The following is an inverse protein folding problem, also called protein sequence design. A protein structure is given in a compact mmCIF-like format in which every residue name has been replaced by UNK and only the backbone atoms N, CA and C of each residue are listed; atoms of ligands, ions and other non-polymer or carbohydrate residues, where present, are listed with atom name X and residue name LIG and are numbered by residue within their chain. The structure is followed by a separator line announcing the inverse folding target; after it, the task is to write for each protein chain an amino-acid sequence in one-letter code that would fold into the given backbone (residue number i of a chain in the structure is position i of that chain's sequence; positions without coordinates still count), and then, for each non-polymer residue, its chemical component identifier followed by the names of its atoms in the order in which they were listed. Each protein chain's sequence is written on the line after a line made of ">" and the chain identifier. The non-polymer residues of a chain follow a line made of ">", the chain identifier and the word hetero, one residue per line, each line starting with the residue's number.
data_IF_231400644979
#
_entry.id   IF_231400644979
#
_cell.length_a   1.000
_cell.length_b   1.000
_cell.length_c   1.000
_cell.angle_alpha   90.00
_cell.angle_beta   90.00
_cell.angle_gamma   90.00
#
_symmetry.space_group_name_H-M   'P 1'
#
loop_
_entity.id
_entity.type
_entity.pdbx_description
1 polymer ?
#
# COMPACT_ATOMS: atom_id res chain seq x y z
N UNK A 1 24.18 -37.89 -21.45
CA UNK A 1 22.90 -38.05 -20.59
C UNK A 1 23.41 -36.62 -19.74
N UNK A 2 22.83 -35.92 -19.63
CA UNK A 2 23.14 -34.70 -18.48
C UNK A 2 23.80 -33.62 -18.92
N UNK A 3 23.37 -32.43 -18.43
CA UNK A 3 23.42 -31.32 -18.18
C UNK A 3 22.98 -29.99 -19.66
N UNK A 4 21.93 -30.08 -18.97
CA UNK A 4 21.49 -28.38 -18.61
C UNK A 4 20.14 -28.00 -17.50
N UNK A 5 20.27 -27.47 -16.99
CA UNK A 5 19.14 -26.94 -16.13
C UNK A 5 19.26 -25.26 -16.52
N UNK A 6 17.48 -25.10 -16.66
CA UNK A 6 17.03 -24.24 -15.87
C UNK A 6 15.91 -24.18 -15.80
N UNK A 7 15.56 -24.44 -14.42
CA UNK A 7 14.06 -24.60 -13.53
C UNK A 7 14.08 -22.70 -13.72
N UNK A 8 12.88 -22.30 -13.76
CA UNK A 8 11.92 -21.18 -12.61
C UNK A 8 12.29 -19.52 -12.72
N UNK A 9 11.02 -18.93 -13.05
CA UNK A 9 10.63 -18.27 -13.04
C UNK A 9 11.74 -16.20 -13.27
N UNK A 10 10.86 -15.69 -14.17
CA UNK A 10 10.83 -14.74 -14.72
C UNK A 10 9.17 -14.20 -15.16
N UNK A 11 8.31 -13.88 -13.84
CA UNK A 11 7.31 -13.58 -13.50
C UNK A 11 7.33 -12.22 -14.37
N UNK A 12 6.57 -12.30 -15.59
CA UNK A 12 6.08 -11.20 -16.43
C UNK A 12 6.51 -9.60 -15.55
N UNK A 13 7.21 -9.38 -16.30
CA UNK A 13 7.15 -7.76 -16.71
C UNK A 13 5.96 -6.80 -16.49
N UNK A 14 6.32 -6.49 -15.25
CA UNK A 14 5.52 -5.74 -14.22
C UNK A 14 6.67 -4.35 -14.32
N UNK A 15 6.52 -3.65 -14.92
CA UNK A 15 7.13 -2.32 -15.08
C UNK A 15 7.71 -1.75 -13.59
N UNK A 16 9.11 -1.64 -13.27
CA UNK A 16 9.23 -1.53 -12.34
C UNK A 16 8.62 -0.48 -11.37
N UNK A 17 7.63 0.83 -11.82
CA UNK A 17 7.05 1.50 -11.10
C UNK A 17 5.54 0.70 -10.60
N UNK A 18 4.81 -0.42 -11.16
CA UNK A 18 4.06 -1.01 -11.15
C UNK A 18 4.41 -2.05 -9.62
N UNK A 19 5.29 -2.62 -10.00
CA UNK A 19 5.85 -3.40 -8.29
C UNK A 19 5.63 -2.60 -7.17
N UNK A 20 6.68 -1.00 -7.21
CA UNK A 20 6.63 0.16 -6.16
C UNK A 20 5.18 0.54 -5.80
N UNK A 21 4.13 0.57 -6.38
CA UNK A 21 2.78 0.95 -6.17
C UNK A 21 2.20 -0.58 -5.50
N UNK A 22 2.39 -1.37 -5.87
CA UNK A 22 1.81 -2.97 -5.14
C UNK A 22 2.40 -3.04 -3.94
N UNK A 23 3.42 -2.70 -3.63
CA UNK A 23 4.35 -2.92 -2.23
C UNK A 23 3.91 -1.36 -1.61
N UNK A 24 3.55 -0.89 -1.98
CA UNK A 24 2.75 0.78 -1.16
C UNK A 24 1.43 0.12 -0.89
N UNK A 25 0.99 0.16 -1.83
CA UNK A 25 -0.54 -0.60 -1.70
C UNK A 25 -0.25 -2.07 -0.44
N UNK A 26 0.29 -2.48 -0.66
CA UNK A 26 -0.03 -4.24 0.22
C UNK A 26 0.34 -3.48 2.25
N UNK A 27 1.56 -3.04 1.96
CA UNK A 27 2.04 -2.00 3.25
C UNK A 27 1.00 -1.05 3.47
N UNK A 28 0.42 -0.20 2.93
CA UNK A 28 -0.33 0.50 4.04
C UNK A 28 -1.65 0.09 3.62
N UNK A 29 -2.32 -0.56 3.32
CA UNK A 29 -3.65 -1.90 3.54
C UNK A 29 -3.48 -2.30 5.13
N UNK A 30 -2.76 -3.37 4.76
CA UNK A 30 -1.59 -3.94 6.01
C UNK A 30 -1.74 -3.01 7.19
N UNK A 31 -1.11 -1.95 7.12
CA UNK A 31 -0.90 -1.81 8.36
C UNK A 31 -2.19 -0.93 8.83
N UNK A 32 -2.85 0.33 7.57
CA UNK A 32 -4.30 0.59 8.34
C UNK A 32 -5.27 -0.23 8.72
N UNK A 33 -5.32 -1.81 8.34
CA UNK A 33 -6.36 -2.76 8.43
C UNK A 33 -5.99 -3.02 10.00
N UNK A 34 -4.96 -2.87 10.09
CA UNK A 34 -4.04 -3.44 11.82
C UNK A 34 -4.34 -2.66 12.37
N UNK A 35 -3.89 -1.59 12.25
CA UNK A 35 -4.59 -0.16 13.04
C UNK A 35 -5.90 0.35 13.23
N UNK A 36 -6.48 0.50 12.50
CA UNK A 36 -8.20 0.00 12.01
C UNK A 36 -8.70 -0.78 12.79
N UNK A 37 -8.43 -2.25 12.97
CA UNK A 37 -8.95 -3.12 13.91
C UNK A 37 -8.70 -2.85 15.20
N UNK A 38 -7.76 -2.62 16.30
CA UNK A 38 -7.02 -2.14 17.06
C UNK A 38 -7.97 -0.91 17.84
N UNK A 39 -7.88 0.35 16.83
CA UNK A 39 -8.48 1.43 17.41
C UNK A 39 -10.44 1.22 17.33
N UNK A 40 -10.96 0.50 16.40
CA UNK A 40 -11.75 -0.11 16.12
C UNK A 40 -12.72 -0.90 17.29
N UNK A 41 -11.67 -1.71 18.12
CA UNK A 41 -12.39 -2.59 18.92
C UNK A 41 -11.68 -2.18 20.36
N UNK A 42 -10.74 -1.17 20.31
CA UNK A 42 -10.34 -0.94 21.80
C UNK A 42 -10.97 0.55 22.47
N UNK A 43 -11.29 1.84 20.83
CA UNK A 43 -11.53 2.77 21.23
C UNK A 43 -12.86 3.11 20.99
N UNK A 44 -13.28 2.74 19.87
CA UNK A 44 -14.83 3.08 19.55
C UNK A 44 -15.74 1.72 19.84
N UNK A 45 -15.19 0.88 20.02
CA UNK A 45 -16.44 -0.39 20.51
C UNK A 45 -16.99 -0.60 19.12
N UNK A 46 -16.54 0.02 17.67
CA UNK A 46 -17.19 -0.16 16.61
C UNK A 46 -16.13 -0.03 15.44
N UNK A 47 -16.23 -1.77 15.29
CA UNK A 47 -15.48 -2.30 14.12
C UNK A 47 -15.51 -1.53 13.01
N UNK A 48 -16.28 -1.01 12.37
CA UNK A 48 -17.18 -0.47 11.08
C UNK A 48 -16.00 1.03 11.23
N UNK A 49 -16.36 1.83 12.11
CA UNK A 49 -15.32 3.47 12.39
C UNK A 49 -14.29 2.97 12.35
N UNK A 50 -13.80 2.40 12.96
CA UNK A 50 -12.40 1.61 12.97
C UNK A 50 -11.76 1.39 11.21
N UNK A 51 -12.04 0.37 11.48
CA UNK A 51 -11.63 0.19 9.88
C UNK A 51 -11.63 0.94 9.08
N UNK A 52 -13.02 2.00 8.86
CA UNK A 52 -12.87 3.22 8.07
C UNK A 52 -12.00 4.02 8.07
N UNK A 53 -11.52 4.40 9.29
CA UNK A 53 -10.22 5.44 9.61
C UNK A 53 -8.90 4.68 9.03
N UNK A 54 -8.94 3.67 9.43
CA UNK A 54 -7.83 2.42 9.17
C UNK A 54 -7.44 2.65 7.48
N UNK A 55 -8.93 1.95 6.87
CA UNK A 55 -8.58 2.03 5.57
C UNK A 55 -8.59 2.96 5.07
N UNK A 56 -8.93 4.24 4.93
CA UNK A 56 -8.47 5.83 4.77
C UNK A 56 -7.17 6.35 5.23
N UNK A 57 -6.89 5.90 5.58
CA UNK A 57 -5.24 6.13 6.65
C UNK A 57 -4.46 4.73 5.73
N UNK A 58 -4.52 3.56 5.41
CA UNK A 58 -3.93 2.85 4.50
C UNK A 58 -3.56 3.02 3.75
N UNK A 59 -4.81 3.01 2.98
CA UNK A 59 -5.05 3.80 1.47
C UNK A 59 -3.92 4.94 1.20
N UNK A 60 -4.10 6.23 1.90
CA UNK A 60 -3.32 7.24 1.99
C UNK A 60 -2.22 7.20 1.80
N UNK A 61 -1.48 6.08 2.75
CA UNK A 61 -0.09 6.09 3.15
C UNK A 61 0.58 4.92 2.16
N UNK A 62 -0.72 3.89 1.42
CA UNK A 62 -0.02 3.04 0.78
C UNK A 62 0.09 3.45 -0.87
N UNK A 63 -1.04 4.86 -1.03
CA UNK A 63 -0.66 5.45 -2.60
C UNK A 63 0.45 6.69 -1.97
N UNK A 64 0.93 7.20 -0.62
CA UNK A 64 1.69 7.84 -0.95
C UNK A 64 3.38 7.46 -0.91
N UNK A 65 3.38 6.25 -0.44
CA UNK A 65 4.58 5.40 -0.38
C UNK A 65 4.65 5.11 -2.03
N UNK A 66 3.31 4.13 -2.73
CA UNK A 66 3.63 4.15 -4.02
C UNK A 66 3.48 4.88 -5.00
N UNK A 67 2.75 6.14 -4.98
CA UNK A 67 2.67 7.28 -6.00
C UNK A 67 3.62 8.25 -5.32
N UNK A 68 3.69 8.36 -4.30
CA UNK A 68 4.88 9.89 -3.96
C UNK A 68 5.90 9.10 -4.03
N UNK A 69 6.91 8.22 -4.72
CA UNK A 69 8.04 8.62 -5.79
C UNK A 69 8.12 8.71 -7.15
N UNK A 70 6.55 8.68 -7.26
CA UNK A 70 6.29 9.42 -8.71
C UNK A 70 5.19 10.41 -8.83
N UNK A 71 4.84 11.02 -7.73
CA UNK A 71 3.93 12.69 -7.10
C UNK A 71 4.46 12.86 -5.39
N UNK A 72 5.67 13.26 -5.71
CA UNK A 72 5.99 14.39 -4.55
C UNK A 72 5.23 16.00 -5.15
N UNK A 73 4.39 15.75 -5.78
CA UNK A 73 4.44 16.99 -6.77
C UNK A 73 2.84 17.15 -7.48
N UNK A 74 1.76 16.86 -6.84
CA UNK A 74 0.50 17.50 -7.09
C UNK A 74 0.17 17.54 -5.64
N UNK A 75 0.58 19.52 -5.01
CA UNK A 75 -0.91 20.21 -4.52
C UNK A 75 -0.94 19.98 -2.84
N UNK A 76 -1.29 20.87 -2.08
CA UNK A 76 -2.16 22.22 -2.70
C UNK A 76 -1.02 23.66 -1.69
N UNK A 77 -0.62 24.18 -1.69
CA UNK A 77 -0.24 25.45 -1.33
C UNK A 77 0.16 26.73 -2.48
N UNK A 78 -1.10 26.43 -3.46
CA UNK A 78 -1.35 27.79 -3.87
C UNK A 78 -2.60 28.71 -3.69
N UNK A 79 -2.06 29.74 -3.12
CA UNK A 79 -2.87 31.33 -3.40
C UNK A 79 -3.67 31.39 -1.88
N UNK A 80 -2.41 32.36 -1.30
CA UNK A 80 -3.03 33.44 -0.79
C UNK A 80 -3.79 33.97 0.20
#
# INVERSE_FOLDING_TARGET
>A
MTSSEENDHGESGGSAEGNKLAMGMSVGLSLGVSIGLVLGMTVFDNLALGLSLGMCMGIAVGTGVGVGRMRAGEREDEGE
#
